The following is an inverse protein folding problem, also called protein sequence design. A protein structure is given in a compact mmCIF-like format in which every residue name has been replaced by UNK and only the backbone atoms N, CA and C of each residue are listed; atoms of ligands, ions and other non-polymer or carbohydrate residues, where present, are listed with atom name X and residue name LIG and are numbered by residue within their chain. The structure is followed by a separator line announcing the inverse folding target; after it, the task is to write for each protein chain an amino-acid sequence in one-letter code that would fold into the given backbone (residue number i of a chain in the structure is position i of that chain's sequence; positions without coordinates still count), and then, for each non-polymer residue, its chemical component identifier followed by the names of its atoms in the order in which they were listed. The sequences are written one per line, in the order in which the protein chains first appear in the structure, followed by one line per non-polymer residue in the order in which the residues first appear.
data_IF_323977985346
#
_entry.id   IF_323977985346
#
_cell.length_a   1.000
_cell.length_b   1.000
_cell.length_c   1.000
_cell.angle_alpha   90.00
_cell.angle_beta   90.00
_cell.angle_gamma   90.00
#
_symmetry.space_group_name_H-M   'P 1'
#
loop_
_entity.id
_entity.type
_entity.pdbx_description
1 polymer ?
#
# COMPACT_ATOMS: atom_id res chain seq x y z
N UNK A 1 3.97 42.96 45.53
CA UNK A 1 3.31 42.31 44.22
C UNK A 1 4.36 41.69 43.31
N UNK A 2 4.30 39.88 43.75
CA UNK A 2 5.34 38.92 43.10
C UNK A 2 5.00 39.15 41.56
N UNK A 3 6.01 39.44 40.65
CA UNK A 3 6.29 38.97 39.25
C UNK A 3 6.36 37.68 39.26
N UNK A 4 5.38 36.70 38.91
CA UNK A 4 5.49 35.37 38.35
C UNK A 4 6.28 35.42 37.03
N UNK A 5 7.60 35.54 36.75
CA UNK A 5 7.77 34.87 35.45
C UNK A 5 7.14 33.02 35.01
N UNK A 6 6.12 33.28 34.04
CA UNK A 6 6.26 31.77 33.46
C UNK A 6 6.89 31.40 32.42
N UNK A 7 8.43 30.87 32.82
CA UNK A 7 8.79 29.85 31.92
C UNK A 7 7.70 28.85 31.11
N UNK A 8 6.82 28.95 29.77
CA UNK A 8 6.68 28.34 29.01
C UNK A 8 7.94 27.26 28.47
N UNK A 9 8.33 26.47 29.19
CA UNK A 9 8.84 25.29 28.76
C UNK A 9 8.28 24.65 27.17
N UNK A 10 8.66 24.66 25.83
CA UNK A 10 8.04 23.97 25.11
C UNK A 10 8.13 22.89 24.82
N UNK A 11 7.17 22.31 25.75
CA UNK A 11 7.42 20.41 25.16
C UNK A 11 6.35 20.66 24.31
N UNK A 12 7.22 20.42 22.96
CA UNK A 12 7.23 19.59 21.69
C UNK A 12 6.13 18.24 22.07
N UNK A 13 5.22 18.27 21.92
CA UNK A 13 4.08 17.50 21.76
C UNK A 13 4.20 16.43 21.00
N UNK A 14 5.22 15.54 21.26
CA UNK A 14 5.30 13.87 20.68
C UNK A 14 3.79 13.59 21.08
N UNK A 15 3.08 13.42 20.59
CA UNK A 15 2.07 12.61 20.74
C UNK A 15 2.75 10.85 20.30
N UNK A 16 3.39 10.03 21.07
CA UNK A 16 3.50 8.90 21.08
C UNK A 16 1.98 8.06 21.12
N UNK A 17 1.60 7.57 20.09
CA UNK A 17 0.61 6.85 20.30
C UNK A 17 0.87 5.54 19.91
N UNK A 18 1.06 4.56 20.52
CA UNK A 18 1.10 2.88 20.56
C UNK A 18 -0.25 2.71 19.81
N UNK A 19 -0.73 2.13 18.59
CA UNK A 19 -1.80 1.02 18.33
C UNK A 19 -3.02 1.74 18.34
N UNK A 20 -3.68 2.85 18.98
CA UNK A 20 -4.76 3.40 19.12
C UNK A 20 -5.11 3.92 17.13
N UNK A 21 -6.29 3.56 17.04
CA UNK A 21 -7.14 3.70 15.88
C UNK A 21 -7.17 5.13 15.55
N UNK A 22 -7.54 5.89 14.85
CA UNK A 22 -8.34 6.73 14.91
C UNK A 22 -9.63 7.05 15.61
N UNK A 23 -9.74 7.82 16.80
CA UNK A 23 -10.71 7.65 17.78
C UNK A 23 -11.94 8.83 16.55
N UNK A 24 -12.85 8.60 16.20
CA UNK A 24 -13.85 9.89 16.04
C UNK A 24 -13.86 11.07 16.79
N UNK A 25 -13.74 12.08 16.25
CA UNK A 25 -13.75 13.50 16.92
C UNK A 25 -12.36 14.17 17.99
N UNK A 26 -11.21 13.16 17.30
CA UNK A 26 -9.77 13.42 18.07
C UNK A 26 -9.33 15.12 17.31
N UNK A 27 -9.13 15.91 18.09
CA UNK A 27 -8.65 17.26 17.53
C UNK A 27 -7.68 17.54 16.92
N UNK A 28 -6.77 15.91 16.66
CA UNK A 28 -5.51 15.96 16.18
C UNK A 28 -5.42 15.97 14.52
N UNK A 29 -6.98 15.37 14.37
CA UNK A 29 -6.58 15.06 12.93
C UNK A 29 -7.74 15.44 12.43
N UNK A 30 -8.39 16.00 10.92
CA UNK A 30 -9.24 16.89 10.05
C UNK A 30 -10.03 15.99 8.96
N UNK A 31 -11.40 16.21 9.46
CA UNK A 31 -12.16 15.16 7.78
C UNK A 31 -11.67 15.85 6.48
N UNK A 32 -11.36 15.10 5.43
CA UNK A 32 -11.51 16.16 4.23
C UNK A 32 -12.79 15.69 3.82
N UNK A 33 -13.09 16.72 3.52
CA UNK A 33 -14.43 16.98 2.50
C UNK A 33 -14.39 16.43 1.13
N UNK A 34 -15.76 15.98 0.67
CA UNK A 34 -15.51 15.15 -0.73
C UNK A 34 -14.29 15.55 -1.77
N UNK A 35 -14.70 16.86 -2.08
CA UNK A 35 -13.69 17.65 -2.75
C UNK A 35 -12.14 17.52 -2.96
N UNK A 36 -12.08 16.86 -1.00
CA UNK A 36 -10.59 17.38 -0.59
C UNK A 36 -10.18 15.79 -0.71
N UNK A 37 -10.67 15.01 -1.09
CA UNK A 37 -9.80 13.63 -0.43
C UNK A 37 -9.53 13.19 -1.93
N UNK A 38 -8.74 13.54 -2.89
CA UNK A 38 -8.02 13.73 -3.42
C UNK A 38 -6.70 14.36 -3.05
N UNK A 39 -6.76 15.50 -2.67
CA UNK A 39 -5.75 15.93 -2.28
C UNK A 39 -5.24 15.11 -1.06
N UNK A 40 -3.89 15.17 -0.94
CA UNK A 40 -3.11 14.32 0.11
C UNK A 40 -3.19 15.26 1.11
N UNK A 41 -3.39 14.12 2.01
CA UNK A 41 -4.01 14.30 3.86
C UNK A 41 -2.11 15.04 4.24
N UNK A 42 -2.82 16.21 4.77
CA UNK A 42 -1.39 17.28 5.24
C UNK A 42 -0.68 16.62 6.35
N UNK A 43 -0.51 16.09 7.27
CA UNK A 43 -0.18 15.40 8.09
C UNK A 43 0.27 13.79 7.88
N UNK A 44 1.23 13.41 8.45
CA UNK A 44 1.81 12.24 8.10
C UNK A 44 1.35 12.05 9.90
N UNK A 45 0.74 10.69 9.85
CA UNK A 45 0.51 9.89 10.38
C UNK A 45 1.36 8.60 11.23
N UNK A 46 2.08 8.90 13.02
CA UNK A 46 2.90 8.59 13.55
C UNK A 46 2.22 7.21 14.29
N UNK A 47 2.85 6.09 14.48
CA UNK A 47 3.10 4.65 14.66
C UNK A 47 3.84 4.74 15.31
N UNK A 48 3.53 3.66 16.73
CA UNK A 48 4.56 2.88 17.68
C UNK A 48 4.44 1.38 17.71
N UNK A 49 4.90 0.34 17.42
CA UNK A 49 5.18 -0.53 17.70
C UNK A 49 5.88 -1.67 18.37
N UNK A 50 6.08 -2.36 19.53
CA UNK A 50 6.49 -3.12 19.89
C UNK A 50 7.30 -4.35 19.92
N UNK A 51 8.66 -4.47 19.85
CA UNK A 51 9.31 -5.60 19.02
C UNK A 51 9.20 -6.13 17.54
N UNK A 52 9.28 -6.65 16.79
CA UNK A 52 8.79 -6.73 15.62
C UNK A 52 7.78 -6.43 14.66
N UNK A 53 8.06 -6.01 13.58
CA UNK A 53 7.17 -5.60 12.56
C UNK A 53 6.42 -6.54 11.99
N UNK A 54 5.31 -6.91 12.03
CA UNK A 54 4.64 -8.34 11.22
C UNK A 54 3.05 -7.60 10.89
N UNK A 55 3.21 -8.46 9.26
CA UNK A 55 1.95 -7.15 8.84
C UNK A 55 1.81 -8.70 7.60
N UNK A 56 0.65 -8.26 6.72
CA UNK A 56 0.28 -9.29 5.73
C UNK A 56 -0.10 -7.94 4.63
N UNK A 57 -0.28 -8.44 3.51
CA UNK A 57 -0.24 -7.39 2.46
C UNK A 57 -1.38 -8.27 1.43
N UNK A 58 -2.46 -7.72 0.73
CA UNK A 58 -3.34 -8.54 -0.01
C UNK A 58 -4.18 -7.07 -0.67
N UNK A 59 -4.86 -7.33 -2.03
CA UNK A 59 -5.16 -6.70 -2.50
C UNK A 59 -6.43 -7.23 -3.74
N UNK A 60 -7.26 -6.51 -4.38
CA UNK A 60 -8.74 -7.21 -5.12
C UNK A 60 -9.24 -8.64 -4.70
N UNK A 61 -9.99 -7.99 -3.42
CA UNK A 61 -10.35 -8.97 -2.61
C UNK A 61 -12.07 -8.80 -2.75
N UNK A 62 -12.39 -8.09 -2.63
CA UNK A 62 -13.93 -7.53 -2.72
C UNK A 62 -15.01 -8.02 -3.36
N UNK A 63 -15.33 -9.95 -3.04
CA UNK A 63 -16.23 -10.71 -3.70
C UNK A 63 -17.48 -11.15 -2.99
N UNK A 64 -18.47 -10.82 -3.44
CA UNK A 64 -19.67 -11.03 -2.37
C UNK A 64 -19.63 -12.94 -2.07
N UNK A 65 -19.35 -13.19 -0.62
CA UNK A 65 -20.04 -14.46 -0.12
C UNK A 65 -19.51 -15.68 0.50
N UNK A 66 -19.80 -16.18 1.06
CA UNK A 66 -19.00 -17.18 2.29
C UNK A 66 -18.33 -18.79 1.36
N UNK A 67 -18.58 -18.63 -0.11
CA UNK A 67 -17.64 -19.76 -0.56
C UNK A 67 -17.13 -19.15 -2.03
N UNK A 68 -16.57 -17.99 -1.74
CA UNK A 68 -15.55 -17.12 -2.62
C UNK A 68 -13.73 -17.20 -2.48
N UNK A 69 -13.29 -17.04 -3.48
CA UNK A 69 -11.77 -17.05 -3.65
C UNK A 69 -11.58 -15.78 -2.17
N UNK A 70 -12.15 -15.13 -2.25
CA UNK A 70 -12.26 -13.96 -0.80
C UNK A 70 -12.13 -14.89 0.57
N UNK A 71 -13.33 -15.59 0.87
CA UNK A 71 -13.80 -16.30 2.22
C UNK A 71 -12.87 -17.16 2.55
N UNK A 72 -12.09 -18.00 1.50
CA UNK A 72 -10.90 -18.61 1.40
C UNK A 72 -9.64 -17.74 1.94
N UNK A 73 -9.47 -17.15 1.21
CA UNK A 73 -8.33 -16.26 1.70
C UNK A 73 -8.33 -15.87 3.38
N UNK A 74 -9.75 -15.01 3.63
CA UNK A 74 -10.07 -14.48 4.58
C UNK A 74 -9.36 -15.47 5.74
N UNK A 75 -10.12 -17.05 5.77
CA UNK A 75 -9.61 -18.23 7.02
C UNK A 75 -8.32 -18.17 6.75
N UNK A 76 -7.64 -18.17 5.61
CA UNK A 76 -6.00 -18.33 5.56
C UNK A 76 -5.45 -17.27 6.45
N UNK A 77 -5.37 -16.23 5.84
CA UNK A 77 -4.84 -14.99 6.41
C UNK A 77 -5.15 -14.77 8.07
N UNK A 78 -6.80 -15.42 8.69
CA UNK A 78 -6.85 -15.60 10.07
C UNK A 78 -6.09 -16.03 10.48
N UNK A 79 -5.72 -17.98 10.15
CA UNK A 79 -5.04 -18.94 10.79
C UNK A 79 -3.77 -18.20 10.74
N UNK A 80 -2.91 -17.32 9.66
CA UNK A 80 -1.71 -16.67 10.32
C UNK A 80 -1.88 -15.90 10.94
N UNK A 81 -2.68 -14.72 10.76
CA UNK A 81 -2.25 -13.87 11.25
C UNK A 81 -2.17 -14.01 12.81
N UNK A 82 -2.76 -15.39 13.46
CA UNK A 82 -3.03 -15.80 14.80
C UNK A 82 -1.84 -16.60 15.23
N UNK A 83 -0.82 -17.25 14.14
CA UNK A 83 -0.15 -17.73 14.40
C UNK A 83 1.19 -17.05 14.35
N UNK A 84 1.29 -15.55 13.73
CA UNK A 84 2.37 -15.07 13.92
C UNK A 84 2.46 -13.46 14.17
N UNK A 85 1.13 -12.98 15.27
CA UNK A 85 0.97 -12.32 15.74
C UNK A 85 0.94 -10.74 14.82
N UNK A 86 0.16 -10.83 13.71
CA UNK A 86 -0.09 -9.66 12.71
C UNK A 86 -0.75 -8.49 13.17
N UNK A 87 -0.12 -7.43 13.05
CA UNK A 87 -0.02 -6.21 13.77
C UNK A 87 -1.04 -5.44 12.90
N UNK A 88 -0.85 -5.39 11.53
CA UNK A 88 -1.60 -5.10 10.86
C UNK A 88 -2.03 -5.44 9.68
N UNK A 89 -2.54 -4.77 8.40
CA UNK A 89 -2.80 -5.14 7.26
C UNK A 89 -2.67 -3.82 5.80
N UNK A 90 -1.67 -4.52 5.08
CA UNK A 90 -1.33 -3.07 4.14
C UNK A 90 -2.77 -3.99 3.19
N UNK A 91 -4.07 -3.22 2.78
CA UNK A 91 -4.78 -3.68 2.00
C UNK A 91 -4.59 -2.53 0.25
N UNK A 92 -5.09 -3.07 -0.55
CA UNK A 92 -4.38 -2.98 -2.11
C UNK A 92 -5.05 -2.55 -2.95
N UNK A 93 -6.45 -2.07 -2.47
CA UNK A 93 -7.13 -1.55 -3.57
C UNK A 93 -8.47 -2.77 -3.88
N UNK A 94 -9.49 -2.30 -4.47
CA UNK A 94 -10.16 -3.21 -5.40
C UNK A 94 -10.92 -3.82 -4.58
N UNK A 95 -11.46 -3.01 -3.49
CA UNK A 95 -12.03 -3.24 -2.19
C UNK A 95 -13.88 -3.65 -2.31
N UNK A 96 -13.76 -3.14 -3.13
CA UNK A 96 -15.60 -4.01 -3.67
C UNK A 96 -15.47 -4.00 -5.10
N UNK A 97 -15.86 -5.15 -5.54
CA UNK A 97 -16.13 -5.55 -6.69
C UNK A 97 -17.91 -5.65 -6.78
N UNK A 98 -18.27 -5.28 -8.28
CA UNK A 98 -19.19 -6.11 -8.71
C UNK A 98 -19.62 -7.40 -8.67
N UNK A 99 -20.48 -8.28 -8.35
CA UNK A 99 -20.71 -9.75 -8.11
C UNK A 99 -20.14 -10.59 -9.80
N UNK A 100 -19.75 -11.37 -9.29
CA UNK A 100 -19.51 -12.31 -10.80
C UNK A 100 -20.25 -12.91 -11.31
N UNK A 101 -21.90 -12.33 -11.58
CA UNK A 101 -22.57 -13.07 -11.86
C UNK A 101 -23.63 -11.87 -12.82
N UNK A 102 -23.09 -10.47 -12.99
CA UNK A 102 -23.09 -9.59 -13.73
C UNK A 102 -22.55 -9.82 -15.01
N UNK A 103 -23.10 -9.42 -16.51
CA UNK A 103 -22.29 -9.59 -17.43
C UNK A 103 -21.24 -8.67 -17.19
N UNK A 104 -20.15 -8.95 -17.64
CA UNK A 104 -19.04 -8.19 -18.24
C UNK A 104 -19.47 -6.80 -19.15
N UNK A 105 -19.71 -5.82 -19.17
CA UNK A 105 -19.61 -4.62 -19.91
C UNK A 105 -20.91 -3.67 -19.49
N UNK A 106 -22.01 -4.78 -18.86
CA UNK A 106 -23.38 -3.78 -17.94
C UNK A 106 -22.61 -2.13 -17.48
N UNK A 107 -23.80 -2.03 -17.06
CA UNK A 107 -23.29 -0.70 -16.49
C UNK A 107 -23.13 -0.49 -15.44
N UNK A 108 -22.06 -0.54 -14.91
CA UNK A 108 -21.19 -0.55 -13.66
C UNK A 108 -22.23 0.22 -12.46
N UNK A 109 -23.31 0.41 -12.45
CA UNK A 109 -24.49 1.37 -11.22
C UNK A 109 -25.71 0.34 -11.45
N UNK A 110 -25.93 -0.58 -11.96
CA UNK A 110 -27.39 -1.52 -11.53
C UNK A 110 -27.80 -1.38 -9.96
N UNK A 111 -28.92 -1.16 -10.16
CA UNK A 111 -29.36 -0.75 -8.12
C UNK A 111 -28.89 -2.04 -7.27
N UNK A 112 -29.26 -3.26 -7.87
CA UNK A 112 -28.80 -4.34 -7.17
C UNK A 112 -27.05 -4.95 -7.46
N UNK A 113 -26.45 -4.42 -8.24
CA UNK A 113 -25.08 -5.03 -8.62
C UNK A 113 -24.20 -4.05 -8.86
N UNK A 114 -23.37 -3.42 -8.68
CA UNK A 114 -22.35 -2.25 -9.03
C UNK A 114 -20.76 -2.61 -8.32
N UNK A 115 -20.27 -1.30 -8.89
CA UNK A 115 -18.65 -1.34 -8.70
C UNK A 115 -18.57 -0.51 -7.47
N UNK A 116 -17.60 -0.12 -6.23
CA UNK A 116 -17.45 0.18 -5.51
C UNK A 116 -18.62 0.16 -3.90
N UNK A 117 -18.74 1.48 -3.69
CA UNK A 117 -19.76 1.70 -2.65
C UNK A 117 -20.10 2.85 -3.11
N UNK A 118 -21.65 3.38 -2.72
CA UNK A 118 -22.16 4.35 -2.95
C UNK A 118 -22.44 5.42 -1.80
N UNK A 119 -22.13 5.23 -0.13
CA UNK A 119 -22.01 5.51 0.46
C UNK A 119 -21.47 5.33 2.16
N UNK A 120 -20.50 5.72 2.81
CA UNK A 120 -20.08 5.07 4.15
C UNK A 120 -21.76 3.92 5.12
N UNK A 121 -22.73 3.79 4.59
CA UNK A 121 -23.62 3.01 5.14
C UNK A 121 -24.07 1.72 4.24
N UNK A 122 -23.59 1.81 3.14
CA UNK A 122 -23.56 0.77 1.63
C UNK A 122 -23.56 -0.75 2.33
N UNK A 123 -24.47 -1.46 2.16
CA UNK A 123 -24.77 -2.58 2.82
C UNK A 123 -23.21 -3.91 2.21
N UNK A 124 -22.47 -2.99 1.44
CA UNK A 124 -21.19 -4.13 1.20
C UNK A 124 -20.13 -3.90 2.14
N UNK A 125 -20.38 -3.20 3.15
CA UNK A 125 -19.38 -2.58 3.87
C UNK A 125 -19.49 -3.99 5.04
N UNK A 126 -20.75 -4.20 5.30
CA UNK A 126 -21.63 -5.53 5.82
C UNK A 126 -20.86 -6.91 5.24
N UNK A 127 -21.58 -7.17 4.37
CA UNK A 127 -21.82 -8.05 3.48
C UNK A 127 -20.62 -8.57 2.35
N UNK A 128 -19.22 -7.88 2.63
CA UNK A 128 -18.20 -7.82 1.66
C UNK A 128 -16.87 -7.82 2.57
N UNK A 129 -16.94 -6.90 3.73
CA UNK A 129 -15.45 -6.91 4.86
C UNK A 129 -15.64 -7.38 6.13
N UNK A 130 -17.27 -7.03 6.94
CA UNK A 130 -17.27 -6.98 7.96
C UNK A 130 -17.82 -8.98 8.29
N UNK A 131 -18.02 -9.30 7.72
CA UNK A 131 -19.17 -10.74 7.78
C UNK A 131 -17.74 -11.95 7.35
N UNK A 132 -17.20 -10.98 6.90
CA UNK A 132 -15.75 -12.13 5.69
C UNK A 132 -14.98 -12.14 6.87
N UNK A 133 -14.19 -11.05 7.19
CA UNK A 133 -13.14 -11.16 7.88
C UNK A 133 -13.05 -10.74 9.69
N UNK A 134 -13.79 -12.18 10.05
CA UNK A 134 -13.94 -11.77 11.71
C UNK A 134 -12.42 -12.36 12.65
N UNK A 135 -12.80 -12.85 13.69
CA UNK A 135 -11.51 -13.04 14.50
C UNK A 135 -10.29 -12.18 14.79
N UNK A 136 -9.19 -12.10 14.68
CA UNK A 136 -7.97 -11.21 14.63
C UNK A 136 -7.72 -10.58 13.40
N UNK A 137 -8.45 -10.65 12.38
CA UNK A 137 -8.43 -9.56 11.29
C UNK A 137 -9.22 -8.61 11.69
N UNK A 138 -10.20 -8.14 12.47
CA UNK A 138 -11.20 -7.65 12.78
C UNK A 138 -10.36 -6.34 13.85
N UNK A 139 -9.74 -6.97 14.62
CA UNK A 139 -8.99 -6.31 15.41
C UNK A 139 -7.58 -5.68 15.35
N UNK A 140 -7.49 -5.80 13.83
CA UNK A 140 -6.46 -4.71 13.37
C UNK A 140 -6.78 -3.72 12.25
N UNK A 141 -5.95 -2.87 12.43
CA UNK A 141 -6.05 -1.74 11.46
C UNK A 141 -5.66 -2.76 9.91
N UNK A 142 -6.38 -1.84 8.82
CA UNK A 142 -5.97 -1.77 7.21
C UNK A 142 -5.92 -0.55 7.16
N UNK A 143 -4.58 -0.60 6.32
CA UNK A 143 -4.16 0.35 5.97
C UNK A 143 -4.25 0.33 4.63
N UNK A 144 -5.65 0.91 4.17
CA UNK A 144 -6.10 1.05 2.39
C UNK A 144 -5.40 1.62 1.60
N UNK A 145 -5.46 1.00 -0.04
CA UNK A 145 -5.74 2.15 -0.83
C UNK A 145 -7.10 1.85 -1.18
N UNK A 146 -7.65 3.19 -2.41
CA UNK A 146 -8.42 2.23 -3.33
C UNK A 146 -7.79 2.24 -4.77
N UNK A 147 -8.32 1.06 -5.53
CA UNK A 147 -8.25 0.72 -6.83
C UNK A 147 -8.99 1.24 -7.25
N UNK A 148 -9.34 0.66 -8.82
CA UNK A 148 -9.82 1.16 -10.14
C UNK A 148 -11.26 0.84 -9.89
N UNK A 149 -11.55 -0.48 -9.36
CA UNK A 149 -13.15 -0.61 -9.01
C UNK A 149 -13.64 0.05 -7.95
N UNK A 150 -13.18 0.45 -7.16
CA UNK A 150 -13.79 1.54 -5.80
C UNK A 150 -14.03 3.18 -6.69
N UNK A 151 -12.92 3.19 -7.85
CA UNK A 151 -13.45 4.80 -8.41
C UNK A 151 -14.27 4.50 -9.23
N UNK A 152 -15.06 3.83 -10.01
CA UNK A 152 -15.93 3.33 -11.12
C UNK A 152 -17.36 3.75 -9.98
N UNK A 153 -17.11 4.14 -8.69
CA UNK A 153 -18.29 4.74 -8.19
C UNK A 153 -18.25 5.62 -7.30
N UNK A 154 -18.36 5.71 -5.90
CA UNK A 154 -18.50 6.63 -4.93
C UNK A 154 -17.04 6.56 -3.88
N UNK A 155 -15.83 6.77 -4.51
CA UNK A 155 -14.72 6.88 -3.48
C UNK A 155 -14.22 7.39 -2.70
N UNK A 156 -15.52 8.22 -2.29
CA UNK A 156 -15.36 9.44 -1.41
C UNK A 156 -15.96 8.58 -0.66
N UNK A 157 -17.13 8.24 -0.63
CA UNK A 157 -17.71 6.59 0.80
C UNK A 157 -16.50 6.32 1.54
N UNK A 158 -15.44 5.57 0.86
CA UNK A 158 -14.52 4.69 1.59
C UNK A 158 -13.45 5.60 2.51
N UNK A 159 -13.03 7.11 2.22
CA UNK A 159 -12.59 7.99 2.93
C UNK A 159 -13.96 8.11 4.21
N UNK A 160 -15.01 8.62 3.68
CA UNK A 160 -15.87 8.92 4.87
C UNK A 160 -16.26 7.61 5.77
N UNK A 161 -16.12 6.24 5.35
CA UNK A 161 -16.42 5.37 6.39
C UNK A 161 -15.32 5.19 6.95
N UNK A 162 -13.90 5.81 6.95
CA UNK A 162 -13.16 5.71 7.90
C UNK A 162 -13.41 6.93 9.05
N UNK A 163 -13.50 7.54 8.64
CA UNK A 163 -13.37 8.59 9.19
C UNK A 163 -14.97 8.99 9.93
N UNK A 164 -15.81 8.36 9.92
CA UNK A 164 -17.45 8.65 10.04
C UNK A 164 -18.04 7.40 11.01
N UNK A 165 -17.62 6.01 10.78
CA UNK A 165 -17.60 4.47 10.96
C UNK A 165 -16.95 3.88 11.26
N UNK A 166 -16.11 3.30 11.21
CA UNK A 166 -14.49 2.62 11.63
C UNK A 166 -13.75 2.70 10.67
N UNK A 167 -12.40 3.36 11.83
CA UNK A 167 -11.01 3.69 11.85
C UNK A 167 -10.44 2.65 11.11
N UNK A 168 -10.76 1.60 11.67
CA UNK A 168 -10.05 -0.10 11.02
C UNK A 168 -9.55 -0.18 9.84
N UNK A 169 -10.72 0.53 8.74
CA UNK A 169 -10.64 0.72 7.32
C UNK A 169 -10.13 1.68 7.11
N UNK A 170 -8.24 2.36 7.60
CA UNK A 170 -7.87 3.32 7.62
C UNK A 170 -7.56 4.21 5.79
N UNK A 171 -8.33 4.97 5.67
CA UNK A 171 -8.28 5.64 4.29
C UNK A 171 -8.31 7.11 4.51
N UNK A 172 -7.79 7.86 4.85
CA UNK A 172 -8.22 9.47 5.78
C UNK A 172 -7.86 10.34 4.45
N UNK A 173 -7.13 10.20 3.43
CA UNK A 173 -7.30 10.48 1.99
C UNK A 173 -6.79 9.47 0.64
N UNK A 174 -6.78 9.60 -0.54
CA UNK A 174 -6.67 9.08 -1.83
C UNK A 174 -4.70 8.95 -1.91
N UNK A 175 -4.13 9.97 -1.01
CA UNK A 175 -2.66 10.10 -0.42
C UNK A 175 -2.83 9.91 1.09
N UNK A 176 -2.27 9.79 1.78
CA UNK A 176 -1.31 9.65 2.77
C UNK A 176 -0.08 9.17 2.93
N UNK A 177 0.70 9.27 4.39
CA UNK A 177 1.81 9.14 4.52
C UNK A 177 1.94 8.65 6.15
N UNK A 178 2.40 7.37 6.52
CA UNK A 178 2.62 6.81 7.39
C UNK A 178 4.14 6.96 8.00
N UNK A 179 4.51 7.46 9.12
CA UNK A 179 6.21 6.64 9.88
C UNK A 179 5.73 6.12 10.79
N UNK A 180 6.27 4.73 11.00
CA UNK A 180 6.40 3.94 11.79
C UNK A 180 7.25 3.51 12.64
N UNK A 181 7.69 3.57 13.95
CA UNK A 181 8.68 3.47 15.01
C UNK A 181 8.64 2.39 15.62
N UNK A 182 9.84 1.17 15.49
CA UNK A 182 9.24 -0.11 15.95
C UNK A 182 10.68 -0.49 16.66
N UNK A 183 10.84 -1.94 17.53
CA UNK A 183 11.32 -2.64 18.28
C UNK A 183 12.83 -1.38 18.71
N UNK A 184 13.88 -1.34 18.49
CA UNK A 184 15.36 -0.82 19.10
C UNK A 184 15.27 0.48 18.47
N UNK A 185 13.97 1.26 18.22
CA UNK A 185 13.94 2.61 16.92
C UNK A 185 14.24 2.69 15.83
N UNK A 186 13.66 1.63 15.23
CA UNK A 186 14.10 1.58 13.88
C UNK A 186 12.56 2.11 13.28
N UNK A 187 12.84 2.61 12.01
CA UNK A 187 12.46 3.29 11.39
C UNK A 187 11.72 3.13 10.16
N UNK A 188 10.22 3.13 9.97
CA UNK A 188 9.76 2.86 8.88
C UNK A 188 8.99 4.02 8.01
N UNK A 189 8.92 4.31 6.51
CA UNK A 189 7.78 5.03 6.30
C UNK A 189 6.44 4.13 5.09
N UNK A 190 5.80 4.32 5.21
CA UNK A 190 4.69 4.04 4.66
C UNK A 190 4.09 5.04 3.37
N UNK A 191 4.08 5.82 2.06
CA UNK A 191 3.79 6.65 1.46
C UNK A 191 2.39 5.57 0.25
N UNK A 192 1.11 5.75 0.73
CA UNK A 192 0.17 5.51 0.16
C UNK A 192 -0.74 6.31 -0.91
N UNK A 193 -0.57 6.02 -1.89
CA UNK A 193 -0.54 6.56 -3.51
C UNK A 193 -1.72 5.97 -4.15
N UNK A 194 -2.48 6.70 -4.82
CA UNK A 194 -3.70 6.34 -5.54
C UNK A 194 -2.91 6.40 -7.06
N UNK A 195 -3.10 5.64 -7.84
CA UNK A 195 -2.58 5.07 -8.89
C UNK A 195 -3.66 5.55 -10.23
N UNK A 196 -4.71 5.67 -10.04
CA UNK A 196 -5.72 5.83 -10.85
C UNK A 196 -5.27 6.53 -12.38
N UNK A 197 -5.01 8.13 -11.80
CA UNK A 197 -4.59 9.20 -12.62
C UNK A 197 -3.66 8.59 -13.78
N UNK A 198 -2.64 7.92 -13.76
CA UNK A 198 -1.54 7.84 -13.97
C UNK A 198 -1.52 6.69 -15.42
N UNK A 199 -2.15 5.35 -14.59
CA UNK A 199 -2.37 4.12 -15.26
C UNK A 199 -2.98 3.98 -16.74
N UNK A 200 -4.32 4.90 -16.69
CA UNK A 200 -5.35 4.95 -17.57
C UNK A 200 -4.71 6.26 -18.75
N UNK A 201 -5.05 5.85 -20.00
CA UNK A 201 -5.08 7.57 -20.89
C UNK A 201 -6.83 7.67 -20.69
N UNK A 202 -6.33 9.45 -19.59
CA UNK A 202 -8.09 9.83 -19.79
C UNK A 202 -8.96 9.66 -20.86
N UNK A 203 -8.30 9.88 -22.14
CA UNK A 203 -9.64 9.81 -23.50
C UNK A 203 -10.10 8.16 -23.21
N UNK A 204 -8.98 7.51 -22.81
CA UNK A 204 -9.95 5.94 -22.93
C UNK A 204 -10.65 5.56 -21.93
N UNK A 205 -10.76 6.70 -20.76
CA UNK A 205 -11.46 6.40 -19.81
C UNK A 205 -12.85 6.81 -20.15
N UNK A 206 -14.14 5.87 -20.17
CA UNK A 206 -15.32 5.68 -20.22
C UNK A 206 -16.25 6.28 -20.12
N UNK A 207 -17.31 6.48 -20.56
CA UNK A 207 -18.44 7.46 -19.91
C UNK A 207 -19.31 6.20 -18.79
N UNK A 208 -19.16 5.01 -19.43
CA UNK A 208 -19.93 4.10 -18.75
C UNK A 208 -19.59 3.31 -17.22
N UNK A 209 -18.85 4.18 -16.45
CA UNK A 209 -18.27 4.22 -15.04
C UNK A 209 -18.02 5.46 -14.79
N UNK A 210 -18.22 6.16 -13.51
CA UNK A 210 -18.14 7.06 -12.65
C UNK A 210 -16.42 7.32 -12.53
N UNK A 211 -15.28 6.50 -13.29
CA UNK A 211 -13.88 6.67 -13.23
C UNK A 211 -13.75 8.27 -13.95
N UNK A 212 -14.38 8.58 -14.77
CA UNK A 212 -13.78 9.72 -15.76
C UNK A 212 -14.32 11.05 -14.99
N UNK A 213 -15.59 10.71 -14.96
CA UNK A 213 -16.52 12.19 -13.98
C UNK A 213 -15.57 12.25 -12.53
N UNK A 214 -15.12 11.12 -11.90
CA UNK A 214 -14.08 11.25 -10.42
C UNK A 214 -12.80 11.94 -10.64
N UNK A 215 -12.16 11.12 -11.84
CA UNK A 215 -10.94 12.17 -11.93
C UNK A 215 -11.21 13.69 -12.73
N UNK A 216 -12.60 14.09 -13.29
CA UNK A 216 -12.82 15.32 -13.41
C UNK A 216 -13.10 16.61 -11.92
N UNK A 217 -13.83 15.58 -11.43
CA UNK A 217 -14.26 16.38 -9.88
C UNK A 217 -13.12 16.35 -8.88
N UNK A 218 -11.79 15.97 -9.11
CA UNK A 218 -11.00 15.99 -8.50
C UNK A 218 -9.55 16.75 -9.20
N UNK A 219 -10.04 17.02 -10.67
CA UNK A 219 -9.22 17.42 -11.06
C UNK A 219 -7.82 16.46 -11.27
N UNK A 220 -7.60 15.45 -11.52
CA UNK A 220 -6.97 14.40 -11.91
C UNK A 220 -6.53 13.52 -13.03
N UNK A 221 -7.05 14.65 -14.34
CA UNK A 221 -6.99 14.30 -15.58
C UNK A 221 -6.29 14.79 -16.53
N UNK A 222 -5.55 16.08 -16.23
CA UNK A 222 -4.71 16.39 -16.69
C UNK A 222 -3.14 16.05 -16.26
N UNK A 223 -2.60 17.23 -17.15
CA UNK A 223 -1.24 16.80 -16.58
C UNK A 223 -0.89 17.91 -15.51
N UNK A 224 -1.27 19.18 -14.98
CA UNK A 224 -1.25 19.52 -14.04
C UNK A 224 -1.30 18.85 -12.67
N UNK A 225 -2.30 18.50 -12.56
CA UNK A 225 -3.01 17.13 -11.81
C UNK A 225 -2.05 16.08 -11.29
N UNK A 226 -1.64 15.61 -12.89
CA UNK A 226 -0.42 14.31 -12.25
C UNK A 226 0.56 14.53 -12.00
N UNK A 227 1.35 16.06 -12.56
CA UNK A 227 2.63 16.37 -11.87
C UNK A 227 2.38 17.11 -10.62
N UNK A 228 1.12 17.07 -9.48
CA UNK A 228 1.07 18.09 -8.41
C UNK A 228 1.63 16.65 -7.84
N UNK A 229 0.62 15.48 -8.19
CA UNK A 229 0.66 14.26 -7.15
C UNK A 229 2.25 13.78 -7.74
N UNK A 230 3.23 13.93 -8.25
CA UNK A 230 4.29 13.32 -8.60
C UNK A 230 5.08 14.38 -7.71
N UNK A 231 5.04 15.51 -7.67
CA UNK A 231 5.66 16.83 -6.94
C UNK A 231 5.91 15.94 -5.26
N UNK A 232 4.22 15.85 -4.71
CA UNK A 232 3.83 15.46 -3.59
C UNK A 232 4.58 14.00 -3.02
N UNK A 233 4.26 13.33 -3.78
CA UNK A 233 5.15 11.85 -3.70
C UNK A 233 7.03 12.54 -3.70
N UNK A 234 7.41 13.11 -4.49
CA UNK A 234 8.98 13.64 -3.90
C UNK A 234 8.91 14.27 -2.98
N UNK A 235 7.93 15.03 -2.54
CA UNK A 235 8.15 15.95 -1.21
C UNK A 235 7.85 15.12 -0.09
N UNK A 236 7.51 13.75 -0.11
CA UNK A 236 6.90 12.90 0.95
C UNK A 236 8.45 12.13 1.23
N UNK A 237 8.69 11.73 -0.12
CA UNK A 237 10.27 10.44 0.20
C UNK A 237 11.45 11.24 0.79
N UNK A 238 10.91 12.92 0.17
CA UNK A 238 12.23 13.58 0.80
C UNK A 238 12.64 13.84 2.17
N UNK A 239 10.85 13.55 2.80
CA UNK A 239 10.94 14.00 4.11
C UNK A 239 11.25 12.82 5.02
N UNK A 240 11.12 11.59 4.23
CA UNK A 240 11.25 10.26 4.85
C UNK A 240 12.76 9.67 4.73
N UNK A 241 13.52 10.12 3.87
CA UNK A 241 14.88 9.93 3.17
C UNK A 241 15.54 9.19 4.35
N UNK A 242 15.82 9.87 5.67
CA UNK A 242 16.21 9.19 6.61
C UNK A 242 15.79 7.88 7.87
N UNK A 243 14.25 7.64 7.41
CA UNK A 243 14.32 6.11 7.44
C UNK A 243 14.43 4.81 7.11
N UNK A 244 15.00 3.96 8.24
CA UNK A 244 16.20 2.84 7.63
C UNK A 244 15.26 1.85 6.56
N UNK A 245 13.45 2.02 6.54
CA UNK A 245 12.78 1.45 5.58
C UNK A 245 11.89 2.37 5.02
N UNK A 246 12.12 2.28 3.42
CA UNK A 246 10.81 3.32 2.77
C UNK A 246 9.52 2.28 2.24
N UNK A 247 8.87 2.72 2.09
CA UNK A 247 7.51 1.79 1.31
C UNK A 247 6.43 2.80 0.58
N UNK A 248 6.51 2.09 -0.65
CA UNK A 248 5.21 2.96 -1.63
C UNK A 248 4.43 1.76 -1.95
N UNK A 249 2.80 2.39 -1.43
CA UNK A 249 1.77 1.56 -1.80
C UNK A 249 0.83 1.99 -2.59
N UNK A 250 0.80 1.50 -3.90
CA UNK A 250 -0.24 1.81 -4.87
C UNK A 250 -0.60 0.81 -5.43
N UNK A 251 -2.16 0.38 -6.50
CA UNK A 251 -3.48 -0.05 -6.33
C UNK A 251 -2.26 -1.02 -8.12
N UNK A 252 -1.96 0.01 -8.68
CA UNK A 252 -1.38 -0.93 -10.34
C UNK A 252 -0.20 -1.45 -10.29
N UNK A 253 0.39 -2.14 -10.58
CA UNK A 253 1.81 -2.76 -11.10
C UNK A 253 2.68 -1.78 -11.74
N UNK A 254 3.93 -1.82 -11.51
CA UNK A 254 4.95 -0.90 -11.85
C UNK A 254 5.89 -2.07 -13.19
N UNK A 255 5.54 -3.42 -12.19
CA UNK A 255 6.23 -4.23 -12.95
C UNK A 255 5.52 -5.65 -12.57
N UNK A 256 5.73 -6.70 -13.90
CA UNK A 256 4.62 -7.53 -13.25
C UNK A 256 3.05 -7.12 -14.06
N UNK A 257 2.57 -6.56 -15.05
CA UNK A 257 1.55 -6.75 -15.42
C UNK A 257 1.57 -6.69 -16.60
N UNK A 258 0.54 -7.66 -17.57
CA UNK A 258 0.29 -8.20 -19.17
C UNK A 258 0.00 -6.64 -19.51
N UNK A 259 -0.16 -5.68 -19.28
CA UNK A 259 -0.64 -4.50 -20.29
C UNK A 259 0.93 -4.08 -20.52
N UNK A 260 1.82 -3.87 -19.75
CA UNK A 260 3.35 -3.87 -19.98
C UNK A 260 3.74 -3.90 -21.11
N UNK A 261 2.85 -5.01 -22.00
CA UNK A 261 3.47 -5.49 -23.55
C UNK A 261 3.37 -4.38 -24.53
N UNK A 262 2.60 -3.27 -24.42
CA UNK A 262 2.21 -2.57 -25.33
C UNK A 262 2.17 -0.93 -24.46
N UNK A 263 3.59 0.11 -24.44
CA UNK A 263 3.64 0.84 -23.96
C UNK A 263 2.57 2.35 -23.94
N UNK A 264 1.67 2.23 -24.95
CA UNK A 264 0.10 2.83 -25.04
C UNK A 264 -0.71 2.12 -23.60
N UNK A 265 -0.59 1.23 -23.85
CA UNK A 265 -1.78 0.45 -22.58
C UNK A 265 -1.10 0.92 -20.77
N UNK A 266 0.09 0.89 -21.01
CA UNK A 266 1.00 1.49 -19.72
C UNK A 266 1.17 2.93 -19.54
N UNK A 267 -0.23 3.77 -19.59
CA UNK A 267 -0.13 5.25 -19.02
C UNK A 267 0.80 5.46 -18.51
N UNK A 268 1.78 6.80 -18.46
CA UNK A 268 2.33 7.73 -17.16
C UNK A 268 2.59 7.06 -16.00
N UNK A 269 2.49 5.61 -15.81
CA UNK A 269 3.14 4.99 -14.34
C UNK A 269 4.69 4.83 -13.87
N UNK A 270 4.93 4.53 -15.32
CA UNK A 270 6.80 4.67 -15.73
C UNK A 270 7.34 6.01 -14.71
N UNK A 271 6.12 7.20 -14.85
CA UNK A 271 6.92 8.18 -14.27
C UNK A 271 7.29 8.27 -12.52
N UNK A 272 6.81 7.24 -12.07
CA UNK A 272 6.69 6.96 -10.45
C UNK A 272 8.10 6.67 -10.52
N UNK A 273 8.63 5.52 -11.31
CA UNK A 273 10.19 4.77 -10.91
C UNK A 273 11.33 5.89 -10.46
N UNK A 274 11.46 6.74 -11.47
CA UNK A 274 12.51 7.68 -10.96
C UNK A 274 12.64 8.57 -9.67
N UNK A 275 11.74 8.69 -8.98
CA UNK A 275 11.40 9.68 -7.90
C UNK A 275 11.43 8.16 -6.81
N UNK A 276 11.17 6.64 -7.10
CA UNK A 276 10.99 5.50 -6.21
C UNK A 276 12.99 5.50 -6.01
N UNK A 277 13.42 6.02 -7.49
CA UNK A 277 15.06 5.01 -7.23
C UNK A 277 15.89 6.40 -6.48
N UNK A 278 15.62 7.45 -7.16
CA UNK A 278 16.18 8.59 -6.18
C UNK A 278 16.62 8.45 -4.56
N UNK A 279 15.12 8.49 -4.07
CA UNK A 279 14.70 7.80 -2.89
C UNK A 279 14.99 6.78 -2.47
N UNK A 280 15.69 5.19 -3.03
CA UNK A 280 15.91 4.61 -3.03
C UNK A 280 14.42 3.88 -1.95
N UNK A 281 13.68 4.02 -2.62
CA UNK A 281 12.36 3.07 -1.98
C UNK A 281 13.21 1.57 -1.61
N UNK A 282 12.94 0.88 -0.43
CA UNK A 282 12.91 -0.20 -0.30
C UNK A 282 12.07 -1.75 -0.92
N UNK A 283 10.47 -1.21 -0.79
CA UNK A 283 9.67 -1.64 -2.01
C UNK A 283 8.37 -0.91 -2.38
N UNK A 284 8.07 -1.13 -3.20
CA UNK A 284 6.48 -0.95 -3.74
C UNK A 284 5.94 -2.14 -3.78
N UNK A 285 4.60 -2.02 -3.12
CA UNK A 285 3.73 -3.03 -3.08
C UNK A 285 2.44 -2.38 -4.15
N UNK A 286 1.51 -3.50 -4.66
CA UNK A 286 0.54 -3.62 -5.93
C UNK A 286 -0.36 -4.92 -5.83
N UNK A 287 -1.55 -4.68 -5.96
CA UNK A 287 -2.54 -5.30 -6.45
C UNK A 287 -2.59 -5.26 -7.66
N UNK A 288 -3.93 -5.48 -8.42
CA UNK A 288 -4.63 -5.28 -9.97
C UNK A 288 -4.23 -6.40 -10.11
N UNK A 289 -3.29 -6.95 -10.80
CA UNK A 289 -2.95 -7.99 -11.29
C UNK A 289 -3.39 -9.71 -10.54
N UNK A 290 -4.32 -9.77 -10.81
CA UNK A 290 -4.66 -10.87 -9.50
C UNK A 290 -4.10 -11.92 -10.09
N UNK A 291 -2.63 -11.96 -9.25
CA UNK A 291 -1.86 -13.03 -9.30
C UNK A 291 -0.82 -12.64 -7.97
N UNK A 292 0.03 -13.77 -7.63
CA UNK A 292 1.30 -12.87 -6.42
C UNK A 292 2.38 -13.11 -7.45
N UNK A 293 2.80 -11.99 -7.41
CA UNK A 293 4.42 -11.93 -8.30
C UNK A 293 5.25 -11.37 -7.23
N UNK A 294 6.66 -11.54 -7.10
CA UNK A 294 7.66 -10.39 -7.10
C UNK A 294 8.73 -10.31 -8.12
N UNK A 295 9.36 -8.88 -8.23
CA UNK A 295 9.82 -8.32 -8.89
C UNK A 295 11.01 -8.10 -7.66
N UNK A 296 12.62 -8.86 -7.46
CA UNK A 296 13.36 -8.26 -6.41
C UNK A 296 14.14 -7.48 -6.67
N UNK A 297 14.56 -6.42 -5.97
CA UNK A 297 15.79 -5.51 -6.55
C UNK A 297 16.95 -6.44 -6.99
N UNK A 298 18.02 -5.37 -7.83
CA UNK A 298 18.45 -5.92 -8.89
C UNK A 298 19.90 -4.71 -9.03
N UNK A 299 20.85 -5.10 -9.49
CA UNK A 299 21.90 -3.67 -9.87
C UNK A 299 20.95 -3.01 -11.09
N UNK A 300 20.09 -3.20 -11.63
CA UNK A 300 19.51 -2.20 -12.49
C UNK A 300 18.03 -1.24 -11.90
N UNK A 301 17.56 -2.20 -11.02
CA UNK A 301 16.34 -1.48 -10.69
C UNK A 301 16.73 -2.08 -9.02
N UNK A 302 16.69 -0.72 -7.98
CA UNK A 302 17.13 -1.28 -6.67
C UNK A 302 16.00 -1.33 -5.73
N UNK A 303 14.62 -1.04 -6.25
CA UNK A 303 13.45 -0.98 -5.95
C UNK A 303 12.94 -3.14 -5.62
N UNK A 304 12.29 -3.49 -4.87
CA UNK A 304 11.93 -4.46 -4.62
C UNK A 304 9.88 -3.98 -4.97
N UNK A 305 9.49 -5.27 -5.90
CA UNK A 305 8.02 -4.88 -6.20
C UNK A 305 7.23 -6.01 -6.25
N UNK A 306 6.40 -6.01 -5.05
CA UNK A 306 5.61 -7.08 -4.28
C UNK A 306 4.03 -6.56 -5.02
N UNK A 307 3.88 -7.57 -5.82
CA UNK A 307 2.58 -8.26 -6.33
C UNK A 307 1.57 -9.00 -5.45
N UNK A 308 0.64 -8.52 -5.04
CA UNK A 308 -0.46 -9.66 -4.11
C UNK A 308 -1.94 -9.01 -3.99
N UNK A 309 -2.22 -9.43 -5.50
CA UNK A 309 -3.59 -9.00 -6.09
C UNK A 309 -4.39 -10.27 -6.36
N UNK A 310 -4.73 -10.79 -5.57
CA UNK A 310 -4.79 -12.44 -5.28
C UNK A 310 -5.90 -12.47 -4.06
N UNK A 311 -6.56 -11.60 -3.55
CA UNK A 311 -7.05 -11.51 -2.80
C UNK A 311 -8.40 -11.94 -2.45
N UNK A 312 -9.50 -12.12 -3.70
CA UNK A 312 -10.55 -12.80 -3.79
C UNK A 312 -11.04 -12.67 -5.16
N UNK A 313 -10.74 -11.87 -5.91
CA UNK A 313 -11.38 -11.66 -7.29
C UNK A 313 -10.81 -12.85 -7.99
N UNK A 314 -11.09 -13.02 -9.31
CA UNK A 314 -11.55 -13.81 -10.64
C UNK A 314 -9.75 -13.97 -10.77
N UNK A 315 -8.95 -14.92 -10.89
CA UNK A 315 -7.35 -14.82 -11.26
C UNK A 315 -7.51 -15.34 -12.22
N UNK A 316 -5.98 -14.11 -12.61
CA UNK A 316 -5.41 -13.89 -14.24
C UNK A 316 -4.63 -15.09 -14.00
N UNK A 317 -3.94 -14.73 -15.49
CA UNK A 317 -2.93 -15.68 -16.01
C UNK A 317 -1.73 -14.63 -15.41
N UNK A 318 -0.36 -15.34 -16.46
CA UNK A 318 0.92 -15.31 -15.32
C UNK A 318 1.36 -14.13 -16.44
N UNK A 319 1.73 -12.58 -15.80
CA UNK A 319 2.34 -11.96 -16.52
C UNK A 319 3.60 -11.96 -16.46
N UNK A 320 4.35 -11.16 -17.55
CA UNK A 320 5.57 -11.60 -18.13
C UNK A 320 6.63 -10.67 -16.96
N UNK A 321 7.64 -11.28 -17.27
CA UNK A 321 8.94 -10.46 -16.10
C UNK A 321 9.21 -10.57 -14.94
N UNK A 322 8.28 -10.98 -13.97
CA UNK A 322 8.61 -11.19 -12.26
C UNK A 322 9.57 -12.30 -12.22
N UNK A 323 10.39 -11.72 -11.55
CA UNK A 323 11.38 -12.68 -10.44
C UNK A 323 10.77 -14.08 -10.52
N UNK A 324 9.59 -14.01 -9.64
CA UNK A 324 9.01 -15.27 -9.13
C UNK A 324 7.18 -14.65 -9.79
N UNK A 325 6.13 -15.50 -10.22
CA UNK A 325 5.05 -15.02 -10.00
C UNK A 325 4.31 -16.85 -9.77
N UNK A 326 2.73 -17.04 -9.39
CA UNK A 326 2.31 -17.83 -9.46
C UNK A 326 1.17 -17.27 -9.55
N UNK A 327 0.38 -17.62 -11.15
CA UNK A 327 -1.07 -17.60 -11.62
C UNK A 327 -1.86 -18.41 -10.69
N UNK A 328 -3.72 -18.36 -11.11
CA UNK A 328 -4.31 -18.67 -10.90
C UNK A 328 -4.11 -19.68 -9.06
N UNK A 329 -3.52 -18.48 -8.46
CA UNK A 329 -3.54 -19.25 -7.26
C UNK A 329 -4.54 -17.96 -6.23
N UNK A 330 -4.80 -18.11 -5.02
CA UNK A 330 -5.57 -16.92 -4.26
C UNK A 330 -4.77 -17.54 -2.88
N UNK A 331 -4.50 -16.32 -2.74
CA UNK A 331 -3.18 -16.01 -1.43
C UNK A 331 -3.14 -14.54 -0.93
N UNK A 332 -2.04 -14.41 -0.05
CA UNK A 332 -1.34 -13.06 0.37
C UNK A 332 -0.16 -13.03 0.39
N UNK A 333 0.39 -12.15 0.71
CA UNK A 333 1.69 -12.01 1.15
C UNK A 333 2.30 -11.90 2.73
N UNK A 334 2.71 -12.22 3.42
CA UNK A 334 3.47 -11.59 4.91
C UNK A 334 4.72 -11.07 4.65
N UNK A 335 4.62 -9.89 5.86
CA UNK A 335 5.96 -9.33 6.06
C UNK A 335 6.42 -9.83 7.28
N UNK A 336 7.77 -9.75 7.56
CA UNK A 336 8.00 -9.91 8.62
C UNK A 336 9.55 -9.56 8.78
N UNK A 337 9.51 -7.89 9.61
CA UNK A 337 10.80 -7.15 9.97
C UNK A 337 11.15 -7.27 11.64
N UNK A 338 12.63 -8.04 11.51
CA UNK A 338 12.51 -8.22 13.31
C UNK A 338 12.81 -7.09 13.68
N UNK A 339 12.53 -6.68 15.18
CA UNK A 339 13.07 -5.94 15.53
C UNK A 339 14.42 -4.67 16.05
N UNK A 340 15.54 -5.64 14.88
CA UNK A 340 16.87 -4.76 14.36
C UNK A 340 16.64 -4.41 13.23
N UNK A 341 15.55 -4.24 12.08
CA UNK A 341 15.52 -3.61 11.48
C UNK A 341 16.62 -4.20 10.04
N UNK A 342 17.04 -5.04 10.27
CA UNK A 342 17.96 -5.54 9.07
C UNK A 342 17.93 -5.73 8.30
N UNK A 343 16.77 -6.82 8.18
CA UNK A 343 16.17 -7.75 7.01
C UNK A 343 14.64 -7.44 7.14
N UNK A 344 14.41 -7.81 5.99
CA UNK A 344 12.52 -7.42 5.43
C UNK A 344 12.78 -9.13 5.29
N UNK A 345 11.99 -10.04 5.65
CA UNK A 345 11.18 -11.57 5.44
C UNK A 345 9.93 -11.03 4.62
N UNK A 346 9.93 -11.96 3.57
CA UNK A 346 8.70 -11.91 2.52
C UNK A 346 8.30 -13.46 2.71
N UNK A 347 6.59 -13.78 2.60
CA UNK A 347 6.17 -15.10 2.19
C UNK A 347 4.92 -15.37 1.46
N UNK A 348 5.04 -15.48 0.14
CA UNK A 348 3.89 -15.79 -0.39
C UNK A 348 3.19 -16.94 -0.30
N UNK A 349 1.63 -16.71 0.62
CA UNK A 349 0.98 -17.68 1.32
C UNK A 349 -0.39 -17.66 0.47
N UNK A 350 -0.66 -19.17 -0.26
CA UNK A 350 -1.50 -19.90 -0.74
C UNK A 350 -3.12 -20.21 0.46
N UNK A 351 -4.05 -19.67 -0.42
CA UNK A 351 -5.18 -19.76 0.54
C UNK A 351 -6.03 -20.38 -0.72
N UNK A 352 -6.23 -21.18 -1.46
CA UNK A 352 -6.78 -21.82 -2.73
C UNK A 352 -8.17 -23.03 -1.84
N UNK A 353 -7.78 -22.90 -1.05
CA UNK A 353 -9.00 -24.21 -0.34
C UNK A 353 -9.36 -23.62 1.42
N UNK A 354 -10.85 -23.60 1.12
CA UNK A 354 -11.35 -23.47 2.47
C UNK A 354 -11.24 -24.50 3.52
N UNK A 355 -10.40 -24.11 4.38
CA UNK A 355 -10.09 -25.04 5.84
C UNK A 355 -8.64 -25.97 5.47
N UNK A 356 -8.06 -26.37 4.50
CA UNK A 356 -6.93 -26.64 4.42
C UNK A 356 -6.31 -25.00 5.38
N UNK A 357 -4.72 -26.22 5.03
CA UNK A 357 -3.71 -25.32 6.41
C UNK A 357 -3.06 -24.35 4.68
N UNK A 358 -2.84 -23.04 5.45
CA UNK A 358 -2.11 -22.17 4.57
C UNK A 358 -0.75 -22.68 4.06
N UNK A 359 0.17 -22.43 2.80
CA UNK A 359 0.90 -23.24 2.38
C UNK A 359 1.97 -21.70 1.83
N UNK A 360 3.44 -21.72 2.44
CA UNK A 360 3.78 -20.92 2.00
C UNK A 360 4.54 -21.08 0.53
N UNK A 361 4.74 -20.64 -0.33
CA UNK A 361 4.83 -21.06 -2.02
C UNK A 361 6.01 -20.25 -2.53
N UNK A 362 6.37 -19.12 -1.75
CA UNK A 362 8.03 -18.79 -2.00
C UNK A 362 8.35 -17.82 -0.72
N UNK A 363 9.29 -17.34 -0.97
CA UNK A 363 9.97 -16.59 0.35
C UNK A 363 11.48 -16.30 -0.38
N UNK A 364 11.86 -14.98 0.48
CA UNK A 364 13.28 -14.41 0.82
C UNK A 364 12.78 -13.63 1.49
N UNK A 365 14.45 -12.57 0.98
CA UNK A 365 14.62 -11.40 2.18
C UNK A 365 15.03 -10.59 1.45
N UNK A 366 14.88 -9.11 1.98
CA UNK A 366 15.25 -7.72 1.38
C UNK A 366 16.40 -7.16 2.44
N UNK A 367 17.60 -6.68 2.51
CA UNK A 367 18.36 -6.35 3.49
C UNK A 367 17.88 -4.71 3.34
N UNK A 368 18.46 -3.98 4.37
CA UNK A 368 17.93 -2.13 4.87
C UNK A 368 19.14 -1.84 4.23
N UNK A 369 18.97 -0.45 3.59
CA UNK A 369 19.75 -0.08 2.63
C UNK A 369 21.38 0.77 3.60
N UNK A 370 21.00 0.79 5.04
CA UNK A 370 22.16 1.12 5.51
C UNK A 370 23.32 -0.34 6.16
N UNK A 371 22.79 -1.34 5.34
CA UNK A 371 23.80 -2.78 5.67
C UNK A 371 24.58 -2.63 4.22
N UNK A 372 24.84 -1.31 3.78
CA UNK A 372 25.53 -1.57 2.85
C UNK A 372 27.13 -0.82 3.75
N UNK A 373 27.63 -1.81 4.44
CA UNK A 373 29.31 -1.62 4.90
C UNK A 373 30.20 -1.36 3.87
N UNK A 374 30.58 0.32 4.10
CA UNK A 374 31.52 0.53 3.65
C UNK A 374 32.53 -0.07 4.27
N UNK A 375 33.19 -1.21 2.55
CA UNK A 375 34.21 -1.23 2.38
C UNK A 375 35.31 -0.10 2.79
N UNK A 376 36.15 -0.09 3.66
CA UNK A 376 37.04 1.06 4.08
C UNK A 376 38.11 -0.35 3.44
N UNK A 377 38.47 0.15 2.18
CA UNK A 377 39.86 -0.40 1.96
C UNK A 377 41.16 0.30 2.54
N UNK A 378 41.36 -0.34 3.90
CA UNK A 378 42.62 0.05 4.46
C UNK A 378 44.14 -0.24 3.14
N UNK A 379 44.38 0.34 2.93
CA UNK A 379 45.34 0.13 2.02
C UNK A 379 46.46 0.52 2.83
N UNK A 380 46.89 -0.67 3.20
CA UNK A 380 48.05 -0.45 4.07
C UNK A 380 49.82 -0.13 3.31
N UNK A 381 50.17 0.60 3.37
CA UNK A 381 51.06 1.04 2.35
C UNK A 381 52.51 0.39 3.49
N UNK A 382 52.73 -0.75 2.54
CA UNK A 382 54.08 -1.53 2.80
C UNK A 382 54.95 -0.41 1.51
N UNK A 383 56.37 -0.61 2.48
CA UNK A 383 57.57 0.58 1.82
C UNK A 383 57.74 0.07 0.74
N UNK A 384 58.25 0.68 -0.07
CA UNK A 384 59.01 0.49 -1.30
C UNK A 384 59.10 2.32 -2.10
N UNK A 385 60.54 2.81 -1.84
CA UNK A 385 61.40 3.77 -2.23
C UNK A 385 61.14 4.08 -3.78
N UNK A 386 60.23 4.95 -4.31
CA UNK A 386 61.27 5.29 -5.47
C UNK A 386 60.88 7.10 -5.71
N UNK A 387 61.87 7.72 -5.64
CA UNK A 387 62.03 9.01 -5.82
C UNK A 387 61.06 9.56 -7.08
N UNK A 388 60.43 10.73 -6.59
CA UNK A 388 59.23 11.90 -7.83
C UNK A 388 60.30 12.35 -7.90
N UNK A 389 60.82 13.14 -9.49
CA UNK A 389 61.09 13.92 -10.08
C UNK A 389 60.10 14.83 -10.42
N UNK A 390 59.79 16.19 -10.21
CA UNK A 390 59.12 17.03 -11.11
C UNK A 390 59.34 17.41 -12.40
N UNK A 391 58.42 17.19 -12.95
CA UNK A 391 57.98 18.71 -14.38
C UNK A 391 56.76 18.23 -14.43
#
# INVERSE_FOLDING_TARGET
MKLLLFFITLIQGVILISGDNYTKGSALYTYPNAATVAVPYPTTFQENYNGDLKFLVFGDWGQLGKQTGQAQVAAGMTTWANANSTTFMLNLGDNFYQSNNAPKGTAFNNASDYEGVFSETDPKWKSYWLDVYGGQLANITWYSIAGNHDWYNNVTAEVDYFWDIDSRFFLPALYYTRKVTFGNGVTAAFIHIDTNPFYYNYTNYTKVNNMKSNLQTFNLYNDAGTNATLKWLDDQLTAVDDCDWIFVVGHHPLVGDCRLYDPKDYYEMYRLVPYLEKHKVSAYFNGHTHELAVSVANSTSPVTYFGSGAGGASLGSACPNPTWTVPNTFGFLSIYIPADGKTLQYQYVSANTTNAPTQVLYSGTVNAQSATMYFITSLNFYNSTSTIIFL
#
